data_IF_777844165787
#
_entry.id   IF_777844165787
#
_cell.length_a   1.000
_cell.length_b   1.000
_cell.length_c   1.000
_cell.angle_alpha   90.00
_cell.angle_beta   90.00
_cell.angle_gamma   90.00
#
_symmetry.space_group_name_H-M   'P 1'
#
loop_
_entity.id
_entity.type
_entity.pdbx_description
1 polymer ?
#
# COMPACT_ATOMS: atom_id res chain seq x y z
N UNK A 1 35.22 -9.99 5.71
CA UNK A 1 34.41 -10.74 6.83
C UNK A 1 33.99 -11.79 5.81
N UNK A 2 34.25 -13.21 6.28
CA UNK A 2 34.26 -14.20 5.44
C UNK A 2 32.87 -15.39 6.02
N UNK A 3 32.32 -15.40 5.31
CA UNK A 3 30.61 -16.36 5.50
C UNK A 3 30.94 -17.03 6.96
N UNK A 4 32.07 -17.98 6.95
CA UNK A 4 32.31 -19.10 7.55
C UNK A 4 32.57 -18.09 9.04
N UNK A 5 33.04 -17.23 9.53
CA UNK A 5 32.82 -16.47 10.57
C UNK A 5 31.81 -15.70 11.06
N UNK A 6 30.91 -15.64 10.19
CA UNK A 6 29.08 -15.34 10.02
C UNK A 6 28.49 -16.41 10.71
N UNK A 7 29.12 -17.36 10.15
CA UNK A 7 27.96 -19.01 10.56
C UNK A 7 28.59 -19.30 11.97
N UNK A 8 30.06 -19.25 12.32
CA UNK A 8 30.44 -19.31 13.68
C UNK A 8 29.95 -18.43 14.67
N UNK A 9 29.64 -17.18 14.47
CA UNK A 9 28.99 -16.17 15.06
C UNK A 9 27.68 -16.73 15.22
N UNK A 10 26.87 -16.95 14.80
CA UNK A 10 25.35 -17.32 14.88
C UNK A 10 25.65 -18.81 15.83
N UNK A 11 26.56 -19.55 15.71
CA UNK A 11 26.64 -20.93 16.46
C UNK A 11 26.96 -20.35 17.96
N UNK A 12 28.00 -19.42 18.28
CA UNK A 12 28.47 -19.41 19.88
C UNK A 12 27.18 -18.70 19.95
N UNK A 13 26.14 -17.88 19.97
CA UNK A 13 25.00 -16.82 20.24
C UNK A 13 24.00 -18.22 20.66
N UNK A 14 24.04 -19.32 20.15
CA UNK A 14 23.21 -19.69 20.55
C UNK A 14 21.39 -19.13 19.62
N UNK A 15 21.33 -18.56 18.70
CA UNK A 15 20.59 -18.38 17.78
C UNK A 15 20.13 -19.47 17.03
N UNK A 16 19.24 -20.13 17.38
CA UNK A 16 18.70 -21.02 16.59
C UNK A 16 17.95 -20.34 15.67
N UNK A 17 17.55 -20.79 14.35
CA UNK A 17 18.19 -21.58 13.90
C UNK A 17 19.09 -22.26 12.40
N UNK A 18 20.19 -23.31 13.21
CA UNK A 18 21.38 -23.26 12.34
C UNK A 18 20.75 -24.06 10.65
N UNK A 19 19.35 -24.58 10.73
CA UNK A 19 18.83 -24.93 9.58
C UNK A 19 17.76 -24.30 9.26
N UNK A 20 18.03 -23.08 8.25
CA UNK A 20 17.05 -21.75 7.93
C UNK A 20 15.73 -22.95 7.42
N UNK A 21 15.88 -23.87 6.48
CA UNK A 21 14.75 -24.46 6.27
C UNK A 21 13.49 -25.09 7.02
N UNK A 22 14.39 -25.22 8.51
CA UNK A 22 13.27 -25.38 9.50
C UNK A 22 12.21 -24.87 9.83
N UNK A 23 13.10 -23.63 9.49
CA UNK A 23 12.22 -22.16 10.13
C UNK A 23 10.73 -21.99 8.97
N UNK A 24 11.56 -22.00 7.60
CA UNK A 24 10.68 -22.01 6.58
C UNK A 24 9.45 -22.90 6.37
N UNK A 25 9.64 -24.22 6.69
CA UNK A 25 8.62 -24.88 6.68
C UNK A 25 7.41 -24.70 7.85
N UNK A 26 7.66 -24.07 8.83
CA UNK A 26 7.60 -23.99 10.43
C UNK A 26 5.65 -22.55 9.42
N UNK A 27 6.53 -22.22 8.38
CA UNK A 27 5.53 -21.43 8.22
C UNK A 27 4.79 -21.76 6.81
N UNK A 28 4.98 -22.42 5.94
CA UNK A 28 4.29 -22.70 5.02
C UNK A 28 3.21 -23.80 5.81
N UNK A 29 2.96 -24.30 6.29
CA UNK A 29 1.63 -24.68 6.95
C UNK A 29 -0.03 -24.04 6.58
N UNK A 30 0.06 -23.28 5.39
CA UNK A 30 -1.84 -23.40 5.07
C UNK A 30 -2.28 -24.11 4.76
N UNK A 31 -3.33 -24.65 5.16
CA UNK A 31 -4.15 -25.31 3.78
C UNK A 31 -4.12 -25.18 2.85
N UNK A 32 -4.00 -25.92 1.66
CA UNK A 32 -4.50 -25.54 0.22
C UNK A 32 -5.92 -25.53 0.67
N UNK A 33 -6.68 -24.38 0.93
CA UNK A 33 -8.18 -23.78 1.05
C UNK A 33 -7.59 -23.20 -0.25
N UNK A 34 -7.94 -24.24 -2.02
CA UNK A 34 -8.73 -23.81 -2.64
C UNK A 34 -10.19 -23.56 -3.24
N UNK A 35 -10.51 -22.86 -2.37
CA UNK A 35 -11.09 -21.77 -2.73
C UNK A 35 -10.70 -20.78 -4.15
N UNK A 36 -11.21 -21.55 -5.19
CA UNK A 36 -11.26 -20.81 -6.24
C UNK A 36 -12.45 -19.43 -6.39
N UNK A 37 -12.43 -18.57 -5.54
CA UNK A 37 -12.93 -17.64 -5.60
C UNK A 37 -11.84 -16.72 -5.97
N UNK A 38 -11.76 -16.65 -7.24
CA UNK A 38 -11.45 -15.64 -8.12
C UNK A 38 -10.30 -14.80 -7.76
N UNK A 39 -9.01 -14.87 -7.67
CA UNK A 39 -7.60 -14.10 -7.07
C UNK A 39 -8.69 -12.04 -7.56
N UNK A 40 -8.68 -12.15 -6.15
CA UNK A 40 -8.99 -10.30 -6.47
C UNK A 40 -7.93 -9.72 -6.45
N UNK A 41 -7.63 -9.88 -7.71
CA UNK A 41 -6.06 -9.27 -8.38
C UNK A 41 -6.10 -8.08 -7.26
N UNK A 42 -4.85 -7.55 -7.65
CA UNK A 42 -4.88 -6.16 -7.14
C UNK A 42 -5.74 -5.24 -8.21
N UNK A 43 -6.77 -4.85 -8.52
CA UNK A 43 -7.33 -4.43 -9.60
C UNK A 43 -7.40 -3.10 -9.17
N UNK A 44 -5.86 -2.83 -9.54
CA UNK A 44 -5.01 -1.43 -9.65
C UNK A 44 -5.99 -1.37 -10.85
N UNK A 45 -6.74 -0.35 -11.43
CA UNK A 45 -7.73 -0.73 -12.35
C UNK A 45 -9.31 -0.75 -11.96
N UNK A 46 -9.49 -1.35 -11.36
CA UNK A 46 -11.46 -1.98 -10.72
C UNK A 46 -11.81 -0.92 -10.10
N UNK A 47 -11.91 0.28 -9.63
CA UNK A 47 -12.07 1.53 -9.29
C UNK A 47 -13.30 2.20 -9.61
N UNK A 48 -13.42 1.75 -11.15
CA UNK A 48 -14.31 2.54 -11.92
C UNK A 48 -16.23 2.22 -11.47
N UNK A 49 -16.74 3.41 -11.19
CA UNK A 49 -18.14 2.92 -10.57
C UNK A 49 -18.99 1.91 -11.57
N UNK A 50 -18.73 1.66 -13.12
CA UNK A 50 -19.24 0.79 -14.09
C UNK A 50 -18.67 -0.73 -13.48
N UNK A 51 -18.00 -0.53 -13.03
CA UNK A 51 -17.67 -2.11 -12.63
C UNK A 51 -18.08 -2.95 -11.48
N UNK A 52 -17.53 -1.82 -10.54
CA UNK A 52 -18.51 -2.43 -9.04
C UNK A 52 -20.04 -2.47 -9.23
N UNK A 53 -20.70 -1.92 -10.17
CA UNK A 53 -22.27 -1.67 -10.46
C UNK A 53 -22.10 -3.02 -11.26
N UNK A 54 -21.64 -3.72 -11.66
CA UNK A 54 -21.86 -4.87 -12.60
C UNK A 54 -21.73 -6.19 -11.65
N UNK A 55 -20.90 -5.96 -10.94
CA UNK A 55 -20.73 -6.97 -9.74
C UNK A 55 -22.03 -6.93 -8.80
N UNK A 56 -22.08 -5.85 -7.86
CA UNK A 56 -23.23 -5.66 -7.56
C UNK A 56 -24.51 -6.36 -8.43
N UNK A 57 -24.98 -5.36 -9.60
CA UNK A 57 -25.94 -5.90 -10.37
C UNK A 57 -26.27 -7.85 -10.58
N UNK A 58 -24.76 -8.19 -10.71
CA UNK A 58 -25.12 -9.84 -10.60
C UNK A 58 -25.17 -10.51 -9.07
N UNK A 59 -24.71 -9.82 -7.97
CA UNK A 59 -24.62 -10.80 -6.80
C UNK A 59 -26.24 -10.23 -6.01
N UNK A 60 -27.32 -9.07 -6.32
CA UNK A 60 -28.03 -8.93 -6.07
C UNK A 60 -29.02 -8.86 -6.59
N UNK A 61 -29.87 -9.82 -6.34
CA UNK A 61 -31.17 -10.73 -7.33
C UNK A 61 -32.43 -9.64 -7.07
N UNK A 62 -32.31 -8.98 -6.20
CA UNK A 62 -33.42 -8.13 -6.04
C UNK A 62 -33.13 -6.59 -5.78
N UNK A 63 -32.78 -5.60 -6.65
CA UNK A 63 -32.38 -4.92 -6.61
C UNK A 63 -33.65 -3.36 -6.48
N UNK A 64 -34.69 -3.45 -7.04
CA UNK A 64 -35.97 -2.72 -6.09
C UNK A 64 -35.79 -2.76 -4.67
N UNK A 65 -35.31 -4.00 -3.69
CA UNK A 65 -35.20 -3.20 -2.65
C UNK A 65 -34.82 -2.39 -1.89
N UNK A 66 -35.12 -1.15 -1.15
CA UNK A 66 -34.79 -0.52 0.18
C UNK A 66 -33.24 -0.85 0.40
N UNK A 67 -33.24 -1.79 0.81
CA UNK A 67 -31.37 -1.96 1.34
C UNK A 67 -30.33 -2.51 0.28
N UNK A 68 -31.02 -2.66 -1.10
CA UNK A 68 -30.11 -3.17 -1.79
C UNK A 68 -29.88 -1.62 -2.53
N UNK A 69 -30.77 -0.63 -3.07
CA UNK A 69 -30.69 0.59 -3.11
C UNK A 69 -29.23 1.44 -2.20
N UNK A 70 -29.89 0.99 -0.80
CA UNK A 70 -29.18 1.96 0.40
C UNK A 70 -27.45 1.62 0.06
N UNK A 71 -27.47 0.30 -0.25
CA UNK A 71 -26.28 -0.62 -0.37
C UNK A 71 -25.80 -0.41 -1.49
N UNK A 72 -26.08 0.39 -2.54
CA UNK A 72 -25.53 0.98 -4.11
C UNK A 72 -25.47 2.13 -3.95
N UNK A 73 -25.92 2.91 -3.61
CA UNK A 73 -25.65 4.18 -3.12
C UNK A 73 -24.41 4.08 -1.93
N UNK A 74 -24.41 3.48 -0.90
CA UNK A 74 -23.64 3.81 -0.17
C UNK A 74 -21.85 2.98 -0.40
N UNK A 75 -21.68 2.06 -1.58
CA UNK A 75 -21.16 1.59 -2.53
C UNK A 75 -20.06 2.69 -3.34
N UNK A 76 -21.12 3.55 -3.80
CA UNK A 76 -20.59 4.36 -4.66
C UNK A 76 -20.30 5.86 -4.22
N UNK A 77 -20.81 5.98 -2.75
CA UNK A 77 -20.62 7.01 -2.28
C UNK A 77 -18.65 7.07 -1.40
N UNK A 78 -18.70 5.93 -1.09
CA UNK A 78 -17.36 4.90 -0.67
C UNK A 78 -15.95 5.19 -1.69
N UNK A 79 -16.14 4.44 -3.26
CA UNK A 79 -15.67 4.24 -4.52
C UNK A 79 -15.00 6.09 -4.35
N UNK A 80 -16.25 6.90 -4.58
CA UNK A 80 -15.70 8.35 -5.23
C UNK A 80 -15.00 9.30 -4.02
N UNK A 81 -15.01 8.79 -2.23
CA UNK A 81 -14.68 8.89 -1.37
C UNK A 81 -12.79 8.69 -1.83
N UNK A 82 -13.06 7.44 -1.81
CA UNK A 82 -11.27 7.01 -2.23
C UNK A 82 -10.85 7.64 -3.65
N UNK A 83 -11.48 7.83 -4.04
CA UNK A 83 -10.76 8.46 -5.38
C UNK A 83 -10.28 9.80 -5.09
N UNK A 84 -11.43 10.34 -4.88
CA UNK A 84 -10.78 12.14 -3.94
C UNK A 84 -9.95 11.57 -3.25
N UNK A 85 -9.76 10.77 -2.05
CA UNK A 85 -8.09 11.00 -1.14
C UNK A 85 -7.38 10.13 -2.26
N UNK A 86 -7.04 9.24 -3.09
CA UNK A 86 -6.00 8.96 -3.69
C UNK A 86 -5.56 10.42 -4.68
N UNK A 87 -6.56 10.69 -5.27
CA UNK A 87 -5.93 11.83 -5.75
C UNK A 87 -4.94 12.85 -5.31
N UNK A 88 -5.82 13.54 -4.00
CA UNK A 88 -5.35 13.87 -2.75
C UNK A 88 -3.80 13.69 -2.27
N UNK A 89 -3.64 12.29 -2.08
CA UNK A 89 -2.51 11.98 -1.58
C UNK A 89 -1.26 11.99 -2.44
N UNK A 90 -1.96 11.77 -4.22
CA UNK A 90 -1.11 12.10 -5.19
C UNK A 90 -0.10 13.48 -5.02
N UNK A 91 -1.00 14.63 -5.29
CA UNK A 91 -0.76 15.75 -5.16
C UNK A 91 -0.28 15.90 -3.84
N UNK A 92 -0.32 15.56 -2.61
CA UNK A 92 0.60 15.98 -1.74
C UNK A 92 2.03 15.19 -1.48
N UNK A 93 2.14 14.29 -2.54
CA UNK A 93 3.53 13.19 -2.36
C UNK A 93 4.01 14.28 -3.92
N UNK A 94 3.42 14.56 -4.81
CA UNK A 94 3.82 15.82 -5.83
C UNK A 94 4.65 16.79 -5.12
N UNK A 95 4.31 17.15 -4.43
CA UNK A 95 4.37 18.80 -3.32
C UNK A 95 5.53 18.53 -2.85
N UNK A 96 5.56 17.38 -1.96
CA UNK A 96 6.21 17.11 -0.77
C UNK A 96 7.82 16.78 -2.27
N UNK A 97 7.87 16.31 -3.10
CA UNK A 97 8.76 16.00 -3.91
C UNK A 97 9.25 17.35 -5.17
N UNK A 98 8.76 18.20 -4.82
CA UNK A 98 8.78 19.25 -5.38
C UNK A 98 9.51 20.23 -4.48
N UNK A 99 9.38 20.66 -3.08
CA UNK A 99 9.61 21.05 -1.97
C UNK A 99 11.41 20.37 -2.06
N UNK A 100 11.29 18.93 -2.01
CA UNK A 100 12.43 17.96 -1.59
C UNK A 100 13.43 18.16 -2.44
N UNK A 101 12.91 18.75 -4.10
CA UNK A 101 14.17 19.05 -5.06
C UNK A 101 14.68 20.40 -4.93
N UNK A 102 13.54 21.60 -5.23
CA UNK A 102 14.19 22.55 -4.92
C UNK A 102 15.68 22.93 -4.01
N UNK A 103 16.23 23.47 -4.75
CA UNK A 103 17.83 23.75 -4.04
C UNK A 103 17.53 25.06 -3.12
N UNK A 104 18.31 24.89 -1.90
CA UNK A 104 18.31 25.54 -0.64
C UNK A 104 19.00 26.83 -1.48
N UNK A 105 18.28 27.91 -1.86
CA UNK A 105 19.29 29.18 -2.17
C UNK A 105 19.53 29.69 -0.99
N UNK A 106 20.50 29.71 -0.23
CA UNK A 106 20.85 30.37 0.86
C UNK A 106 21.23 32.38 0.14
N UNK A 107 20.25 32.80 0.69
CA UNK A 107 20.59 34.57 -0.12
C UNK A 107 21.17 34.51 1.65
N UNK A 108 22.34 34.59 1.44
CA UNK A 108 23.32 35.46 2.53
C UNK A 108 23.26 37.16 2.09
N UNK A 109 22.64 37.31 3.24
CA UNK A 109 22.41 39.23 3.04
C UNK A 109 23.60 39.69 3.51
N UNK A 110 24.00 40.11 2.63
CA UNK A 110 25.40 41.24 2.89
C UNK A 110 24.85 42.67 3.86
N UNK A 111 25.43 42.41 4.68
CA UNK A 111 25.18 43.66 5.98
C UNK A 111 26.41 44.42 5.34
N UNK A 112 26.00 45.88 4.81
CA UNK A 112 27.15 46.80 4.29
C UNK A 112 27.58 47.48 5.30
N UNK A 113 28.59 46.61 6.01
CA UNK A 113 28.84 46.99 7.65
C UNK A 113 29.70 48.36 6.68
N UNK A 114 29.86 49.19 7.32
CA UNK A 114 30.33 50.81 7.36
C UNK A 114 31.77 50.76 6.88
N UNK A 115 31.86 51.57 5.66
CA UNK A 115 33.46 51.88 5.49
C UNK A 115 33.33 53.28 5.65
N UNK A 116 34.03 54.22 6.62
CA UNK A 116 34.72 55.40 7.66
C UNK A 116 34.69 56.28 6.27
#
# INVERSE_FOLDING_TARGET
MTPELILKSFQATGVWPMDADAVLKRFNNYPQQQDEDAEIGEHGGGDSWPELRKIFDAAVANKARIEAKRLSQSLHSLQVNNELLRTRNEELQHELNVIKKRPTQRTTLTTQDGDD
#
